data_IF_036056338274
#
_entry.id   IF_036056338274
#
_cell.length_a   1.000
_cell.length_b   1.000
_cell.length_c   1.000
_cell.angle_alpha   90.00
_cell.angle_beta   90.00
_cell.angle_gamma   90.00
#
_symmetry.space_group_name_H-M   'P 1'
#
loop_
_entity.id
_entity.type
_entity.pdbx_description
1 polymer ?
#
# COMPACT_ATOMS: atom_id res chain seq x y z
N UNK A 1 19.86 -2.01 17.47
CA UNK A 1 20.97 -1.06 16.67
C UNK A 1 19.53 -0.75 16.27
N UNK A 2 19.91 0.89 16.00
CA UNK A 2 19.01 1.90 15.58
C UNK A 2 19.39 1.62 14.20
N UNK A 3 18.85 0.93 12.93
CA UNK A 3 18.54 0.99 11.47
C UNK A 3 18.06 2.30 10.44
N UNK A 4 18.58 2.92 11.39
CA UNK A 4 17.63 4.35 10.29
C UNK A 4 19.02 4.29 9.37
N UNK A 5 18.47 4.78 8.03
CA UNK A 5 19.53 4.89 7.20
C UNK A 5 19.38 6.35 6.40
N UNK A 6 20.05 6.88 5.88
CA UNK A 6 20.07 8.30 5.29
C UNK A 6 20.33 8.18 3.57
N UNK A 7 19.46 8.88 2.91
CA UNK A 7 19.46 9.00 1.39
C UNK A 7 18.66 10.62 1.10
N UNK A 8 19.24 10.90 0.00
CA UNK A 8 19.40 12.38 -0.60
C UNK A 8 18.60 12.13 -2.12
N UNK A 9 17.38 13.10 -2.30
CA UNK A 9 16.37 13.18 -3.78
C UNK A 9 16.48 14.37 -3.76
N UNK A 10 17.13 14.95 -4.83
CA UNK A 10 16.98 16.31 -5.45
C UNK A 10 15.97 16.29 -6.45
N UNK A 11 14.78 17.26 -6.38
CA UNK A 11 13.69 17.67 -7.24
C UNK A 11 13.81 18.83 -7.58
N UNK A 12 12.89 19.18 -8.92
CA UNK A 12 13.01 20.13 -9.41
C UNK A 12 13.78 20.63 -10.89
N UNK A 13 14.15 21.40 -11.14
CA UNK A 13 14.37 22.15 -12.41
C UNK A 13 15.69 22.95 -12.19
N UNK A 14 16.92 23.27 -13.29
CA UNK A 14 17.54 24.06 -13.40
C UNK A 14 18.16 24.69 -11.72
N UNK A 15 17.87 26.24 -11.41
CA UNK A 15 18.26 27.33 -10.08
C UNK A 15 17.10 26.39 -9.18
N UNK A 16 16.12 26.04 -9.64
CA UNK A 16 14.89 25.93 -8.60
C UNK A 16 14.68 24.68 -8.37
N UNK A 17 16.03 24.06 -8.14
CA UNK A 17 16.04 22.42 -7.51
C UNK A 17 16.05 22.83 -6.03
N UNK A 18 15.50 21.67 -5.40
CA UNK A 18 15.12 21.17 -3.55
C UNK A 18 16.06 20.33 -3.65
N UNK A 19 17.52 20.33 -2.50
CA UNK A 19 17.37 18.53 -1.99
C UNK A 19 16.55 18.14 -1.15
N UNK A 20 16.09 16.97 -0.21
CA UNK A 20 15.63 16.31 0.22
C UNK A 20 16.09 15.05 1.02
N UNK A 21 16.76 14.94 1.98
CA UNK A 21 17.66 14.49 3.01
C UNK A 21 16.14 13.83 3.43
N UNK A 22 15.92 12.48 2.98
CA UNK A 22 15.12 11.02 3.40
C UNK A 22 15.61 10.33 4.91
N UNK A 23 14.54 10.26 5.88
CA UNK A 23 15.43 9.54 6.91
C UNK A 23 14.97 7.99 6.34
N UNK A 24 15.52 6.77 6.28
CA UNK A 24 14.61 5.57 6.50
C UNK A 24 14.83 5.02 7.63
N UNK A 25 13.42 3.80 7.87
CA UNK A 25 13.71 2.91 9.01
C UNK A 25 12.55 1.71 8.43
N UNK A 26 12.71 0.68 8.69
CA UNK A 26 12.47 -0.59 9.03
C UNK A 26 10.72 -0.29 7.97
N UNK A 27 9.89 0.93 8.50
CA UNK A 27 8.48 0.83 8.16
C UNK A 27 8.74 2.09 7.21
N UNK A 28 9.96 1.89 6.66
CA UNK A 28 9.75 3.18 5.24
C UNK A 28 10.33 4.92 5.94
N UNK A 29 10.27 5.59 5.44
CA UNK A 29 11.01 6.74 5.57
C UNK A 29 10.21 7.30 6.64
N UNK A 30 10.53 7.73 7.51
CA UNK A 30 10.52 8.77 8.92
C UNK A 30 10.71 10.00 9.29
N UNK A 31 11.49 10.67 8.56
CA UNK A 31 11.12 12.26 8.35
C UNK A 31 11.75 12.45 6.63
N UNK A 32 12.02 13.43 6.69
CA UNK A 32 12.27 14.18 5.69
C UNK A 32 12.68 15.79 5.65
N UNK A 33 14.05 16.23 5.87
CA UNK A 33 14.50 17.35 6.17
C UNK A 33 14.96 17.96 4.50
N UNK A 34 14.36 19.34 4.65
CA UNK A 34 14.61 20.32 3.12
C UNK A 34 16.30 21.06 3.53
N UNK A 35 16.51 21.96 2.29
CA UNK A 35 17.90 22.49 2.28
C UNK A 35 17.95 23.57 3.47
N UNK A 36 17.01 23.99 4.02
CA UNK A 36 16.95 25.14 4.82
C UNK A 36 16.68 24.63 6.64
N UNK A 37 17.30 23.57 6.61
CA UNK A 37 17.30 22.33 7.55
C UNK A 37 15.91 22.38 8.35
N UNK A 38 14.83 22.23 7.70
CA UNK A 38 13.06 22.28 8.09
C UNK A 38 12.77 21.09 7.94
N UNK A 39 12.67 20.28 9.39
CA UNK A 39 12.52 18.57 9.05
C UNK A 39 10.54 18.51 9.49
N UNK A 40 10.40 17.46 8.47
CA UNK A 40 8.73 16.74 8.50
C UNK A 40 9.04 15.36 9.50
N UNK A 41 8.63 15.16 10.22
CA UNK A 41 8.97 13.72 10.72
C UNK A 41 7.04 13.11 10.72
N UNK A 42 7.07 11.67 10.14
CA UNK A 42 6.20 10.56 9.74
C UNK A 42 6.26 9.87 10.74
N UNK A 43 4.94 8.96 11.29
CA UNK A 43 4.47 8.20 11.93
C UNK A 43 3.78 7.11 11.32
N UNK A 44 4.19 5.90 11.52
CA UNK A 44 3.75 5.04 10.91
C UNK A 44 3.52 3.67 11.81
N UNK A 45 2.67 3.13 11.45
CA UNK A 45 1.93 1.78 12.12
C UNK A 45 3.05 0.80 11.45
N UNK A 46 2.94 -0.71 12.33
CA UNK A 46 3.62 -1.58 12.18
C UNK A 46 3.59 -2.24 10.90
N UNK A 47 2.97 -1.87 9.78
CA UNK A 47 2.58 -2.31 8.41
C UNK A 47 2.82 -0.91 7.64
N UNK A 48 3.48 0.03 8.25
CA UNK A 48 4.06 1.28 7.58
C UNK A 48 3.23 1.95 6.76
N UNK A 49 1.65 2.10 7.25
CA UNK A 49 0.53 2.93 6.89
C UNK A 49 0.85 4.47 7.51
N UNK A 50 0.62 5.39 7.16
CA UNK A 50 0.73 6.67 8.16
C UNK A 50 -0.36 6.87 8.68
N UNK A 51 0.23 7.19 10.32
CA UNK A 51 -0.72 7.83 10.99
C UNK A 51 -0.67 8.90 11.41
N UNK A 52 0.08 9.93 10.99
CA UNK A 52 0.57 11.21 11.07
C UNK A 52 1.96 11.78 11.00
N UNK A 53 1.51 13.36 10.73
CA UNK A 53 3.27 13.90 10.45
C UNK A 53 3.35 14.90 11.84
N UNK A 54 4.82 15.39 11.90
CA UNK A 54 5.04 16.39 12.38
C UNK A 54 5.41 17.70 11.96
N UNK A 55 5.36 18.98 11.27
CA UNK A 55 5.78 20.12 10.48
C UNK A 55 5.52 21.09 11.39
N UNK A 56 6.72 21.96 11.20
CA UNK A 56 6.12 23.26 11.61
C UNK A 56 6.07 23.35 13.42
N UNK A 57 6.61 22.06 13.69
CA UNK A 57 6.20 22.36 15.23
C UNK A 57 4.71 21.63 15.68
N UNK A 58 3.80 21.55 14.42
CA UNK A 58 2.64 21.03 14.87
C UNK A 58 2.61 19.75 14.65
N UNK A 59 1.24 18.44 15.40
CA UNK A 59 1.47 17.55 14.84
C UNK A 59 0.05 17.24 13.91
N UNK A 60 -0.13 16.56 13.12
CA UNK A 60 -1.38 16.50 12.59
C UNK A 60 -1.67 14.56 12.22
N UNK A 61 -2.75 13.90 12.61
CA UNK A 61 -3.17 12.75 12.29
C UNK A 61 -3.50 12.45 11.27
N UNK A 62 -3.29 11.61 10.61
CA UNK A 62 -3.64 11.18 9.51
C UNK A 62 -5.14 10.35 9.36
N UNK A 63 -5.49 10.32 8.14
CA UNK A 63 -6.72 9.63 7.59
C UNK A 63 -6.28 8.81 6.42
N UNK A 64 -6.40 7.75 6.27
CA UNK A 64 -6.00 6.50 5.24
C UNK A 64 -6.27 5.37 4.32
N UNK A 65 -7.15 5.47 3.48
CA UNK A 65 -7.97 3.91 2.80
C UNK A 65 -7.24 2.42 3.25
N UNK A 66 -7.73 1.76 3.02
CA UNK A 66 -7.21 0.45 2.73
C UNK A 66 -6.07 0.00 1.71
N UNK A 67 -5.76 0.88 1.21
CA UNK A 67 -4.67 0.60 0.07
C UNK A 67 -3.45 1.51 0.59
N UNK A 68 -3.54 2.43 1.88
CA UNK A 68 -2.92 3.17 2.61
C UNK A 68 -2.59 4.65 1.81
N UNK A 69 -3.68 5.20 0.92
CA UNK A 69 -3.88 6.83 0.35
C UNK A 69 -4.47 7.25 1.64
N UNK A 70 -3.31 8.56 1.43
CA UNK A 70 -3.98 9.59 2.72
C UNK A 70 -5.01 10.08 2.35
N UNK A 71 -6.30 10.41 2.63
CA UNK A 71 -7.57 10.70 2.59
C UNK A 71 -7.47 12.05 3.26
N UNK A 72 -7.30 12.46 4.66
CA UNK A 72 -7.01 14.04 5.22
C UNK A 72 -6.02 13.74 6.02
N UNK A 73 -5.47 15.21 6.70
CA UNK A 73 -4.34 15.61 8.04
C UNK A 73 -5.48 16.46 8.61
N UNK A 74 -5.10 16.02 9.67
CA UNK A 74 -6.14 17.17 10.83
C UNK A 74 -5.15 17.14 11.86
N UNK A 75 -5.74 18.95 12.13
CA UNK A 75 -4.48 19.09 13.45
C UNK A 75 -4.59 18.51 14.67
N UNK A 76 -3.93 18.23 14.83
CA UNK A 76 -4.01 17.24 16.42
C UNK A 76 -4.27 18.23 17.62
N UNK A 77 -5.42 17.82 18.35
CA UNK A 77 -6.31 18.74 19.19
C UNK A 77 -6.78 20.08 19.13
N UNK A 78 -7.19 20.30 17.64
CA UNK A 78 -8.35 21.17 16.69
C UNK A 78 -9.41 21.08 17.39
N UNK A 79 -10.07 22.05 17.87
CA UNK A 79 -11.72 21.92 17.50
C UNK A 79 -12.39 21.83 16.36
N UNK A 80 -11.89 21.94 15.52
CA UNK A 80 -12.82 22.03 13.96
C UNK A 80 -12.95 20.35 13.68
N UNK A 81 -14.23 20.45 13.03
CA UNK A 81 -14.70 19.35 12.69
C UNK A 81 -14.20 18.94 11.16
N UNK A 82 -12.97 20.01 10.47
CA UNK A 82 -13.00 19.92 8.95
C UNK A 82 -11.83 19.94 9.28
N UNK A 83 -11.16 18.61 8.39
CA UNK A 83 -9.40 18.65 8.46
C UNK A 83 -8.74 19.66 7.37
N UNK A 84 -7.68 19.90 7.80
CA UNK A 84 -6.88 21.25 7.27
C UNK A 84 -6.56 20.29 5.65
N UNK A 85 -6.35 19.50 5.50
CA UNK A 85 -6.04 18.91 3.96
C UNK A 85 -6.71 17.71 3.75
N UNK A 86 -7.81 17.55 2.67
CA UNK A 86 -8.66 16.54 2.37
C UNK A 86 -7.88 16.27 1.31
N UNK A 87 -7.63 14.73 0.44
CA UNK A 87 -7.22 14.52 -0.80
C UNK A 87 -8.29 13.67 -1.38
N UNK A 88 -7.86 13.61 -2.91
CA UNK A 88 -9.31 13.46 -3.33
C UNK A 88 -8.57 12.51 -4.94
N UNK A 89 -8.56 11.89 -5.58
CA UNK A 89 -7.87 10.54 -6.28
C UNK A 89 -8.49 10.72 -7.51
N UNK A 90 -7.55 10.72 -8.84
CA UNK A 90 -8.36 9.90 -9.67
C UNK A 90 -7.91 8.50 -9.63
N UNK A 91 -8.54 7.58 -10.58
CA UNK A 91 -8.23 6.01 -10.53
C UNK A 91 -6.26 5.90 -10.57
N UNK A 92 -5.93 6.47 -11.57
CA UNK A 92 -4.45 6.43 -11.21
C UNK A 92 -3.73 7.04 -10.43
N UNK A 93 -4.44 7.63 -9.61
CA UNK A 93 -3.94 8.28 -8.09
C UNK A 93 -3.61 10.04 -8.38
N UNK A 94 -3.67 10.44 -9.69
CA UNK A 94 -3.64 11.88 -9.90
C UNK A 94 -4.57 12.62 -7.81
N UNK A 95 -3.21 13.30 -7.67
CA UNK A 95 -4.23 14.16 -6.53
C UNK A 95 -4.86 15.35 -6.47
N UNK A 96 -5.51 15.52 -5.84
CA UNK A 96 -6.25 16.64 -5.54
C UNK A 96 -6.35 17.18 -4.07
N UNK A 97 -5.95 18.19 -3.92
CA UNK A 97 -6.31 18.04 -2.26
C UNK A 97 -7.31 19.28 -2.11
N UNK A 98 -7.99 19.61 -1.07
CA UNK A 98 -8.44 20.72 -0.89
C UNK A 98 -8.37 20.97 0.96
N UNK A 99 -7.44 22.32 0.77
CA UNK A 99 -7.29 22.73 2.25
C UNK A 99 -7.89 23.91 3.09
N UNK A 100 -7.95 23.97 4.35
CA UNK A 100 -8.46 24.94 5.02
C UNK A 100 -7.31 25.08 5.94
N UNK A 101 -7.44 26.73 6.50
CA UNK A 101 -6.30 27.69 7.29
C UNK A 101 -4.80 27.60 6.74
N UNK A 102 -4.36 26.75 7.31
CA UNK A 102 -3.02 26.36 7.47
C UNK A 102 -2.22 25.26 6.48
N UNK A 103 -3.78 25.06 6.19
CA UNK A 103 -3.75 23.55 4.79
C UNK A 103 -2.32 23.54 4.11
N UNK A 104 -2.89 24.48 2.97
CA UNK A 104 -1.52 24.90 2.24
C UNK A 104 -0.36 24.09 2.37
N UNK A 105 0.25 24.81 3.71
CA UNK A 105 1.47 24.03 3.48
C UNK A 105 1.88 23.14 4.49
N UNK A 106 0.79 22.57 4.80
CA UNK A 106 0.37 21.08 5.23
C UNK A 106 0.44 19.98 4.11
N UNK A 107 -0.60 20.33 3.07
CA UNK A 107 -0.43 19.72 2.08
C UNK A 107 1.11 19.73 1.04
N UNK A 108 1.56 20.79 1.16
CA UNK A 108 2.88 21.05 0.73
C UNK A 108 4.21 20.32 1.26
N UNK A 109 3.78 20.26 2.32
CA UNK A 109 4.40 19.15 3.32
C UNK A 109 4.20 17.49 3.60
N UNK A 110 3.37 17.09 2.79
CA UNK A 110 2.98 15.75 2.57
C UNK A 110 3.30 15.43 1.52
N UNK A 111 4.28 14.62 1.30
CA UNK A 111 4.38 13.46 0.13
C UNK A 111 3.81 12.58 -0.37
N UNK A 112 3.45 11.58 0.87
CA UNK A 112 2.43 10.88 0.73
C UNK A 112 1.22 10.72 0.74
N UNK A 113 0.83 10.10 -0.54
CA UNK A 113 -0.27 10.69 -1.31
C UNK A 113 -1.05 9.32 -1.43
N UNK A 114 -1.46 9.37 -2.31
CA UNK A 114 -2.04 7.87 -3.49
C UNK A 114 -1.20 6.42 -3.00
N UNK A 115 -1.71 5.56 -2.51
CA UNK A 115 -1.44 4.39 -1.91
C UNK A 115 -0.28 4.26 -1.12
N UNK A 116 0.13 5.43 -0.06
CA UNK A 116 1.14 6.20 0.53
C UNK A 116 2.50 5.72 -0.15
N UNK A 117 2.10 6.13 -1.28
CA UNK A 117 3.46 6.36 -2.41
C UNK A 117 3.74 7.74 -1.75
N UNK A 118 5.14 8.09 -2.30
CA UNK A 118 5.98 9.22 -2.33
C UNK A 118 5.61 9.61 -3.46
N UNK A 119 5.25 10.86 -3.58
CA UNK A 119 4.70 11.83 -4.81
C UNK A 119 5.66 12.78 -5.01
N UNK A 120 6.65 12.77 -6.28
CA UNK A 120 7.13 13.57 -6.51
C UNK A 120 6.93 15.13 -6.90
N UNK A 121 7.29 16.35 -6.84
CA UNK A 121 7.03 17.57 -7.31
C UNK A 121 6.44 17.59 -8.45
N UNK A 122 6.63 16.82 -9.29
CA UNK A 122 6.11 16.77 -10.89
C UNK A 122 4.90 16.00 -10.99
N UNK A 123 4.27 14.73 -9.70
CA UNK A 123 3.45 14.16 -9.20
C UNK A 123 3.28 13.06 -9.61
N UNK A 124 4.66 12.52 -10.05
CA UNK A 124 4.74 11.04 -11.00
C UNK A 124 5.17 10.67 -9.18
N UNK A 125 5.19 9.08 -8.59
CA UNK A 125 3.98 8.33 -7.76
C UNK A 125 5.59 7.57 -7.35
N UNK A 126 6.58 7.21 -6.13
CA UNK A 126 7.41 6.30 -6.71
C UNK A 126 6.86 5.24 -6.06
N UNK A 127 6.95 4.18 -6.61
CA UNK A 127 6.26 3.04 -5.84
C UNK A 127 7.11 2.00 -5.89
N UNK A 128 7.68 1.50 -4.68
CA UNK A 128 8.44 0.87 -4.89
C UNK A 128 9.63 0.36 -5.84
N UNK A 129 9.58 -0.25 -6.84
CA UNK A 129 10.82 -0.60 -7.92
C UNK A 129 10.60 0.43 -9.34
N UNK A 130 9.38 1.11 -9.56
CA UNK A 130 9.32 1.94 -9.86
C UNK A 130 8.19 3.61 -10.10
N UNK A 131 8.45 4.06 -11.03
CA UNK A 131 7.66 5.58 -11.15
C UNK A 131 6.18 5.65 -11.84
N UNK A 132 5.43 5.65 -11.10
CA UNK A 132 3.98 6.09 -12.21
C UNK A 132 4.12 7.09 -12.49
N UNK A 133 4.09 7.65 -13.47
CA UNK A 133 3.54 8.88 -14.24
C UNK A 133 2.29 9.29 -14.45
N UNK A 134 1.96 10.25 -13.42
CA UNK A 134 0.50 11.19 -13.62
C UNK A 134 -0.09 11.45 -15.42
N UNK A 135 1.26 11.51 -15.98
CA UNK A 135 0.72 12.26 -17.40
C UNK A 135 0.58 11.30 -18.38
N UNK A 136 1.17 10.00 -18.02
CA UNK A 136 0.65 8.78 -19.14
C UNK A 136 -0.12 7.42 -18.14
N UNK A 137 -0.37 7.84 -17.20
CA UNK A 137 -0.70 6.91 -16.41
C UNK A 137 -0.53 5.16 -16.41
N UNK A 138 1.19 5.39 -16.53
CA UNK A 138 1.76 4.29 -16.81
C UNK A 138 3.16 4.30 -16.06
N UNK A 139 3.83 2.95 -15.86
CA UNK A 139 4.98 2.95 -15.12
C UNK A 139 5.96 3.68 -16.16
N UNK A 140 7.19 4.81 -15.52
CA UNK A 140 8.07 4.93 -16.85
C UNK A 140 9.54 4.11 -16.65
N UNK A 141 9.47 3.19 -16.06
CA UNK A 141 10.42 1.91 -16.27
C UNK A 141 9.88 0.51 -16.83
N UNK A 142 10.43 -0.19 -17.80
CA UNK A 142 9.98 -1.75 -17.80
C UNK A 142 10.20 -2.45 -16.14
N UNK A 143 9.01 -3.19 -16.67
CA UNK A 143 8.81 -4.11 -15.18
C UNK A 143 10.00 -4.79 -14.97
N UNK A 144 10.93 -4.56 -13.86
CA UNK A 144 12.16 -5.65 -13.85
C UNK A 144 11.90 -7.15 -13.77
N UNK A 145 10.59 -7.45 -13.17
CA UNK A 145 10.46 -9.37 -12.98
C UNK A 145 10.28 -9.80 -14.08
N UNK A 146 9.97 -8.61 -15.58
CA UNK A 146 9.69 -9.65 -16.73
C UNK A 146 7.68 -10.27 -16.51
N UNK A 147 7.43 -10.38 -15.71
CA UNK A 147 6.22 -11.09 -16.07
C UNK A 147 4.64 -10.69 -16.11
N UNK A 148 4.69 -9.49 -16.51
CA UNK A 148 3.38 -8.76 -17.32
C UNK A 148 3.79 -9.00 -18.45
N UNK A 149 2.59 -9.18 -19.70
CA UNK A 149 2.79 -8.67 -20.63
C UNK A 149 3.19 -7.36 -21.53
N UNK A 150 2.29 -6.41 -20.59
CA UNK A 150 2.86 -5.07 -20.85
C UNK A 150 3.89 -4.11 -19.50
N UNK A 151 4.86 -4.37 -20.15
CA UNK A 151 5.79 -4.01 -18.84
C UNK A 151 5.84 -2.08 -18.32
N UNK A 152 5.13 -1.65 -18.80
CA UNK A 152 4.73 -0.59 -18.31
C UNK A 152 3.43 -0.47 -17.51
N UNK A 153 2.70 -1.31 -17.59
CA UNK A 153 1.15 -1.16 -17.14
C UNK A 153 0.94 -0.70 -15.47
N UNK A 154 0.34 -0.14 -15.04
CA UNK A 154 -0.36 -0.04 -13.99
C UNK A 154 -1.40 -0.89 -13.40
N UNK A 155 -1.45 -1.60 -12.31
CA UNK A 155 -2.62 -2.78 -12.17
C UNK A 155 -3.90 -2.95 -13.11
N UNK A 156 -2.84 -3.29 -14.34
CA UNK A 156 -3.62 -3.98 -15.28
C UNK A 156 -4.64 -3.06 -15.91
N UNK A 157 -4.40 -1.71 -15.98
CA UNK A 157 -5.27 -0.79 -16.76
C UNK A 157 -6.76 -0.89 -15.50
N UNK A 158 -6.76 -1.55 -14.33
CA UNK A 158 -8.09 -1.38 -13.91
C UNK A 158 -7.69 -1.10 -12.17
N UNK A 159 -7.36 0.36 -12.44
CA UNK A 159 -6.42 0.65 -11.08
C UNK A 159 -8.14 1.17 -10.01
N UNK A 160 -9.57 1.04 -10.24
CA UNK A 160 -10.10 1.22 -9.56
C UNK A 160 -10.62 -0.23 -8.32
N UNK A 161 -10.36 -1.45 -9.45
CA UNK A 161 -10.53 -2.73 -8.97
C UNK A 161 -9.13 -3.42 -8.04
N UNK A 162 -7.86 -2.77 -8.60
CA UNK A 162 -6.36 -3.52 -8.67
C UNK A 162 -5.80 -1.96 -8.24
N UNK A 163 -4.42 -2.54 -7.75
CA UNK A 163 -3.35 -1.58 -7.46
C UNK A 163 -2.00 -2.57 -7.14
N UNK A 164 -0.94 -1.81 -7.42
CA UNK A 164 0.24 -2.40 -7.58
C UNK A 164 1.34 -1.61 -6.59
N UNK A 165 0.85 -1.44 -5.81
CA UNK A 165 2.08 -1.24 -4.14
C UNK A 165 3.87 -1.03 -4.23
N UNK A 166 4.08 -2.39 -4.89
CA UNK A 166 5.49 -2.20 -4.66
C UNK A 166 6.10 -2.19 -5.70
N UNK A 167 4.92 -1.80 -7.36
CA UNK A 167 5.78 -1.37 -8.45
C UNK A 167 5.91 -3.06 -9.07
N UNK A 168 5.98 -3.95 -9.10
CA UNK A 168 6.20 -5.57 -9.42
C UNK A 168 5.00 -6.17 -9.91
N UNK A 169 3.43 -5.75 -9.57
CA UNK A 169 2.95 -6.64 -9.14
C UNK A 169 2.51 -7.80 -10.10
N UNK A 170 2.26 -9.01 -9.85
CA UNK A 170 2.05 -10.21 -10.69
C UNK A 170 0.80 -10.40 -9.93
N UNK A 171 -0.42 -10.27 -10.39
CA UNK A 171 -1.64 -11.43 -10.26
C UNK A 171 -1.86 -11.85 -8.96
N UNK A 172 -2.72 -10.64 -7.98
CA UNK A 172 -3.85 -11.22 -6.84
C UNK A 172 -3.40 -12.46 -6.38
N UNK A 173 -2.32 -12.96 -5.70
CA UNK A 173 -2.20 -14.19 -4.84
C UNK A 173 -3.18 -14.17 -3.51
N UNK A 174 -4.07 -14.87 -4.23
CA UNK A 174 -5.12 -15.26 -3.67
C UNK A 174 -4.61 -16.28 -2.41
N UNK A 175 -4.37 -15.61 -0.94
CA UNK A 175 -3.52 -16.54 0.00
C UNK A 175 -4.82 -17.30 0.56
N UNK A 176 -4.96 -18.54 0.03
CA UNK A 176 -6.41 -19.41 -0.06
C UNK A 176 -5.28 -19.87 1.07
N UNK A 177 -4.49 -20.13 2.40
CA UNK A 177 -4.10 -21.11 3.27
C UNK A 177 -5.67 -22.06 3.44
N UNK A 178 -5.00 -22.74 3.59
CA UNK A 178 -5.57 -24.88 3.95
C UNK A 178 -6.86 -24.83 3.99
N UNK A 179 -8.00 -25.24 3.32
CA UNK A 179 -9.20 -25.67 3.82
C UNK A 179 -9.15 -27.24 4.74
N UNK A 180 -8.81 -27.04 6.50
CA UNK A 180 -9.20 -28.31 6.79
C UNK A 180 -10.65 -29.06 6.97
N UNK A 181 -10.61 -30.00 5.60
CA UNK A 181 -11.38 -30.54 5.85
C UNK A 181 -11.61 -32.25 7.42
N UNK A 182 -12.05 -31.25 8.59
CA UNK A 182 -11.64 -32.25 9.74
C UNK A 182 -13.01 -33.54 9.56
N UNK A 183 -12.44 -34.89 9.03
CA UNK A 183 -13.76 -35.55 9.04
C UNK A 183 -13.36 -36.26 10.26
N UNK A 184 -14.42 -35.84 11.25
CA UNK A 184 -14.46 -36.40 12.64
C UNK A 184 -15.19 -38.03 12.17
N UNK A 185 -14.23 -38.83 12.22
CA UNK A 185 -14.71 -40.24 12.36
C UNK A 185 -15.05 -40.47 13.79
N UNK A 186 -15.72 -40.89 14.49
CA UNK A 186 -16.42 -41.69 15.23
C UNK A 186 -15.37 -43.11 14.95
N UNK A 187 -14.64 -43.53 16.30
CA UNK A 187 -13.44 -44.18 16.64
C UNK A 187 -12.38 -44.34 15.84
N UNK A 188 -11.44 -43.24 16.27
CA UNK A 188 -9.93 -43.37 17.06
C UNK A 188 -8.75 -42.96 16.14
N UNK A 189 -8.79 -42.31 14.67
CA UNK A 189 -7.84 -41.85 14.02
C UNK A 189 -8.46 -40.48 12.91
N UNK A 190 -7.82 -39.49 13.89
CA UNK A 190 -8.66 -38.27 12.79
C UNK A 190 -6.80 -37.80 11.86
N UNK A 191 -6.98 -38.24 11.04
CA UNK A 191 -5.85 -37.84 9.95
C UNK A 191 -6.22 -36.72 9.62
N UNK A 192 -5.65 -35.31 9.50
CA UNK A 192 -5.70 -34.20 8.47
C UNK A 192 -5.63 -34.61 6.97
N UNK A 193 -6.84 -34.15 6.39
CA UNK A 193 -6.73 -34.24 5.15
C UNK A 193 -5.99 -32.90 4.49
N UNK A 194 -4.53 -32.87 4.45
CA UNK A 194 -4.57 -31.13 3.88
C UNK A 194 -4.81 -31.26 2.40
N UNK A 195 -5.69 -30.54 1.67
CA UNK A 195 -6.36 -30.10 0.42
C UNK A 195 -5.48 -28.81 0.09
N UNK A 196 -4.77 -28.97 -0.30
CA UNK A 196 -3.79 -27.69 -0.61
C UNK A 196 -4.09 -27.02 -2.46
N UNK A 197 -4.92 -26.31 -2.63
CA UNK A 197 -5.43 -25.50 -3.81
C UNK A 197 -4.45 -24.86 -3.75
N UNK A 198 -3.67 -25.06 -4.94
CA UNK A 198 -2.70 -24.30 -5.67
C UNK A 198 -3.20 -23.34 -6.86
N UNK A 199 -3.44 -22.11 -6.98
CA UNK A 199 -3.91 -21.06 -7.46
C UNK A 199 -2.84 -20.86 -8.88
N UNK A 200 -3.36 -21.47 -10.49
CA UNK A 200 -3.17 -21.19 -11.43
C UNK A 200 -2.36 -22.26 -11.74
N UNK A 201 -3.34 -23.27 -12.94
CA UNK A 201 -3.04 -24.39 -13.73
C UNK A 201 -4.12 -25.45 -13.42
N UNK A 202 -5.03 -26.08 -14.32
CA UNK A 202 -6.11 -26.94 -13.97
C UNK A 202 -5.46 -28.12 -13.37
N UNK A 203 -6.28 -28.60 -12.13
CA UNK A 203 -5.73 -29.41 -11.11
C UNK A 203 -6.91 -30.54 -11.37
N UNK A 204 -6.38 -31.71 -11.93
CA UNK A 204 -6.66 -32.87 -11.84
C UNK A 204 -7.61 -33.89 -10.97
N UNK A 205 -8.47 -33.65 -10.92
CA UNK A 205 -9.32 -34.18 -9.76
C UNK A 205 -9.44 -35.47 -9.80
N UNK A 206 -8.18 -36.60 -8.93
CA UNK A 206 -8.37 -37.87 -8.62
C UNK A 206 -10.14 -38.10 -8.36
N UNK A 207 -10.49 -38.92 -9.06
CA UNK A 207 -11.47 -39.61 -8.54
C UNK A 207 -11.28 -41.30 -7.95
N UNK A 208 -12.07 -40.96 -6.57
CA UNK A 208 -12.59 -41.83 -6.19
C UNK A 208 -13.67 -42.23 -5.85
N UNK A 209 -14.03 -43.25 -6.19
CA UNK A 209 -15.32 -44.14 -5.98
C UNK A 209 -15.35 -44.38 -4.35
N UNK A 210 -16.69 -44.28 -3.99
CA UNK A 210 -16.99 -45.47 -3.07
C UNK A 210 -17.74 -44.75 -1.77
N UNK A 211 -19.31 -44.99 -2.00
CA UNK A 211 -19.85 -45.80 -0.65
C UNK A 211 -20.68 -44.43 0.10
N UNK A 212 -22.01 -44.44 0.05
CA UNK A 212 -22.79 -43.70 0.70
C UNK A 212 -22.58 -43.72 2.10
N UNK A 213 -22.23 -42.81 3.12
CA UNK A 213 -22.67 -42.49 4.37
C UNK A 213 -22.40 -40.95 4.65
N UNK A 214 -23.55 -40.09 4.89
CA UNK A 214 -23.49 -38.60 5.41
C UNK A 214 -22.68 -38.02 6.42
N UNK A 215 -21.92 -38.11 6.18
CA UNK A 215 -20.66 -37.69 7.32
C UNK A 215 -20.93 -35.70 7.47
N UNK A 216 -21.48 -35.47 9.04
CA UNK A 216 -21.32 -34.27 9.47
C UNK A 216 -20.27 -33.52 9.19
N UNK A 217 -20.35 -32.35 8.27
CA UNK A 217 -18.92 -31.47 7.94
C UNK A 217 -18.76 -30.64 8.70
N UNK A 218 -18.07 -30.60 9.52
CA UNK A 218 -17.54 -28.99 10.34
C UNK A 218 -16.92 -27.83 9.38
N UNK A 219 -17.36 -27.13 9.16
CA UNK A 219 -16.61 -26.19 8.11
C UNK A 219 -16.07 -24.65 9.02
N UNK A 220 -14.92 -24.50 9.67
CA UNK A 220 -14.44 -23.53 9.60
C UNK A 220 -13.60 -22.86 8.67
N UNK A 221 -14.44 -21.48 8.09
CA UNK A 221 -13.47 -20.41 7.81
C UNK A 221 -13.37 -19.35 9.02
N UNK A 222 -11.83 -19.40 8.64
CA UNK A 222 -11.22 -18.12 9.37
C UNK A 222 -10.90 -16.93 8.36
N UNK A 223 -11.62 -15.87 8.43
CA UNK A 223 -11.02 -14.98 7.65
C UNK A 223 -10.25 -14.44 7.82
N UNK A 224 -8.99 -14.00 6.85
CA UNK A 224 -7.67 -13.06 6.52
C UNK A 224 -8.28 -12.13 5.44
N UNK A 225 -8.41 -10.48 5.96
CA UNK A 225 -8.77 -9.58 5.13
C UNK A 225 -7.37 -9.55 3.97
N UNK A 226 -8.24 -9.04 3.23
CA UNK A 226 -7.22 -8.73 1.53
C UNK A 226 -7.06 -8.01 1.74
N UNK A 227 -5.95 -7.80 1.37
CA UNK A 227 -5.18 -6.29 0.55
C UNK A 227 -5.02 -6.44 -0.62
N UNK A 228 -5.73 -5.92 -1.69
CA UNK A 228 -5.56 -5.56 -3.17
C UNK A 228 -6.11 -4.27 -3.38
#
# INVERSE_FOLDING_TARGET
MNSSQRSGITQGSGDNQTEHTLTNTALGISSIEQDDGDRTRYVRDPEGRMLGMITGGQRYNAATDAQNSTLALAEDGTESTDPDVAYDYTPYGQTEATTAGSGGAVAGSNPFTYTGAYELDNGDKALGHRYLSQRTHRFTQQDPSWQENNLYTYAECDPINKSDPSGLWVGCAVNVTGFFVSAIGYAGAAWPLAIAIGTGGAVAMPAFLFGAAVIGVGVGVYGIATAC
#
